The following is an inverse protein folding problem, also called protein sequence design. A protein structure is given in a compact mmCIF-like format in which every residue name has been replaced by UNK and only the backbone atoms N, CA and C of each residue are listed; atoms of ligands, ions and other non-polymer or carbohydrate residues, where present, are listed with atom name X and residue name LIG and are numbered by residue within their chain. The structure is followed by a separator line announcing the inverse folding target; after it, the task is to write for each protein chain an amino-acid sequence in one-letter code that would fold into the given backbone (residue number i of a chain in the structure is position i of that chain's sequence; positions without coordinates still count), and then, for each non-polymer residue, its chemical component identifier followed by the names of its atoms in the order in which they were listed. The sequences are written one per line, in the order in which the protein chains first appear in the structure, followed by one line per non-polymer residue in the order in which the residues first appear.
data_IF_787788325998
#
_entry.id   IF_787788325998
#
_cell.length_a   1.000
_cell.length_b   1.000
_cell.length_c   1.000
_cell.angle_alpha   90.00
_cell.angle_beta   90.00
_cell.angle_gamma   90.00
#
_symmetry.space_group_name_H-M   'P 1'
#
loop_
_entity.id
_entity.type
_entity.pdbx_description
1 polymer ?
#
# COMPACT_ATOMS: atom_id res chain seq x y z
N UNK A 1 9.17 5.66 22.31
CA UNK A 1 7.93 5.32 22.52
C UNK A 1 7.21 6.15 20.64
N UNK A 2 7.09 5.13 20.12
CA UNK A 2 6.45 5.91 18.70
C UNK A 2 4.93 5.71 18.53
N UNK A 3 4.47 7.57 18.79
CA UNK A 3 3.23 7.93 19.33
C UNK A 3 2.24 6.94 18.22
N UNK A 4 1.31 6.47 18.85
CA UNK A 4 0.28 5.29 18.41
C UNK A 4 -0.83 6.45 16.91
N UNK A 5 -0.59 7.63 17.21
CA UNK A 5 -0.84 8.55 16.02
C UNK A 5 -0.17 8.17 14.99
N UNK A 6 1.13 8.21 14.67
CA UNK A 6 1.77 7.91 13.73
C UNK A 6 1.95 6.43 12.77
N UNK A 7 1.52 5.49 14.02
CA UNK A 7 1.12 4.04 13.12
C UNK A 7 0.04 4.05 12.81
N UNK A 8 -0.59 4.76 13.04
CA UNK A 8 -2.13 4.41 12.86
C UNK A 8 -2.35 5.50 11.02
N UNK A 9 -1.59 6.30 11.12
CA UNK A 9 -1.45 7.52 9.88
C UNK A 9 -0.75 6.62 8.60
N UNK A 10 -0.31 6.15 9.32
CA UNK A 10 0.60 5.03 8.09
C UNK A 10 -0.13 3.79 7.80
N UNK A 11 -0.81 3.29 8.68
CA UNK A 11 -1.68 1.95 8.50
C UNK A 11 -2.69 2.95 7.17
N UNK A 12 -3.35 3.79 7.63
CA UNK A 12 -4.36 4.48 7.03
C UNK A 12 -4.21 4.93 5.32
N UNK A 13 -2.57 5.19 5.24
CA UNK A 13 -1.72 5.47 3.78
C UNK A 13 -2.00 4.04 3.37
N UNK A 14 -1.32 3.16 4.28
CA UNK A 14 -1.05 1.51 3.16
C UNK A 14 -3.18 1.17 2.95
N UNK A 15 -3.64 1.46 3.52
CA UNK A 15 -5.27 0.57 3.38
C UNK A 15 -5.69 2.02 1.83
N UNK A 16 -5.21 2.93 1.87
CA UNK A 16 -5.86 3.67 0.76
C UNK A 16 -5.05 3.62 -0.57
N UNK A 17 -3.67 3.07 -0.32
CA UNK A 17 -3.29 2.53 -1.56
C UNK A 17 -3.24 1.48 -1.94
N UNK A 18 -3.59 0.32 -0.85
CA UNK A 18 -4.25 -0.32 -1.30
C UNK A 18 -5.60 -0.73 -2.19
N UNK A 19 -6.59 0.42 -1.72
CA UNK A 19 -7.74 0.49 -2.83
C UNK A 19 -7.53 1.04 -4.39
N UNK A 20 -6.54 1.53 -3.91
CA UNK A 20 -5.91 2.31 -5.40
C UNK A 20 -5.40 1.30 -6.32
N UNK A 21 -4.74 0.35 -5.90
CA UNK A 21 -4.18 -0.98 -5.98
C UNK A 21 -4.73 -1.47 -7.10
N UNK A 22 -6.11 -1.99 -5.92
CA UNK A 22 -7.09 -3.02 -6.13
C UNK A 22 -7.86 -1.93 -7.61
N UNK A 23 -8.14 -1.31 -7.73
CA UNK A 23 -8.87 -0.18 -8.90
C UNK A 23 -7.78 -0.52 -9.91
N UNK A 24 -6.66 -0.68 -9.85
CA UNK A 24 -5.73 -0.44 -10.87
C UNK A 24 -5.09 0.63 -10.90
N UNK A 25 -5.05 1.17 -10.61
CA UNK A 25 -4.31 2.91 -10.38
C UNK A 25 -2.75 2.50 -10.61
N UNK A 26 -1.89 2.18 -10.36
CA UNK A 26 -0.94 1.42 -9.97
C UNK A 26 -0.31 0.70 -11.09
N UNK A 27 -1.26 -0.01 -11.53
CA UNK A 27 -0.79 -0.98 -13.28
C UNK A 27 -0.54 -1.92 -12.46
N UNK A 28 0.01 -3.18 -13.38
CA UNK A 28 0.03 -4.70 -13.00
C UNK A 28 1.53 -5.33 -12.96
N UNK A 29 1.54 -6.16 -11.77
CA UNK A 29 2.67 -6.80 -11.85
C UNK A 29 4.23 -5.71 -11.69
N UNK A 30 4.84 -5.95 -12.20
CA UNK A 30 6.51 -5.29 -12.16
C UNK A 30 6.23 -3.79 -11.97
N UNK A 31 5.28 -3.37 -13.08
CA UNK A 31 4.88 -1.81 -12.93
C UNK A 31 4.16 -1.11 -11.59
N UNK A 32 3.69 -1.88 -10.93
CA UNK A 32 3.04 -1.62 -9.59
C UNK A 32 3.88 -1.76 -8.63
N UNK A 33 4.91 -2.72 -8.68
CA UNK A 33 6.12 -2.54 -7.65
C UNK A 33 7.02 -1.20 -7.89
N UNK A 34 7.84 -1.04 -9.08
CA UNK A 34 8.22 0.03 -9.59
C UNK A 34 7.66 1.86 -9.09
N UNK A 35 6.23 1.48 -9.36
CA UNK A 35 5.38 3.05 -9.06
C UNK A 35 5.30 2.74 -7.73
N UNK A 36 4.80 1.76 -6.85
CA UNK A 36 4.49 1.96 -5.08
C UNK A 36 6.74 2.58 -4.83
N UNK A 37 7.52 1.72 -5.34
CA UNK A 37 8.96 2.13 -4.55
C UNK A 37 9.39 3.27 -5.08
N UNK A 38 9.26 3.65 -6.22
CA UNK A 38 9.30 4.95 -6.55
C UNK A 38 8.59 6.65 -5.62
N UNK A 39 7.34 5.87 -5.27
CA UNK A 39 6.74 6.92 -4.25
C UNK A 39 6.96 6.68 -3.03
N UNK A 40 7.78 5.70 -2.14
CA UNK A 40 8.60 5.70 -1.57
C UNK A 40 7.80 4.49 -0.71
N UNK A 41 6.69 4.18 -1.40
CA UNK A 41 5.92 2.88 -0.25
C UNK A 41 6.62 1.49 -0.24
N UNK A 42 6.35 0.59 0.33
CA UNK A 42 6.98 -0.65 0.58
C UNK A 42 6.27 -1.44 -0.37
N UNK A 43 6.43 -1.73 -1.37
CA UNK A 43 5.26 -3.00 -2.55
C UNK A 43 5.02 -4.92 -1.57
N UNK A 44 5.77 -4.84 -0.60
CA UNK A 44 5.15 -6.19 0.10
C UNK A 44 4.18 -5.69 1.40
N UNK A 45 4.32 -4.44 2.27
CA UNK A 45 3.30 -4.29 2.69
C UNK A 45 1.88 -4.12 1.98
N UNK A 46 1.93 -2.97 1.23
CA UNK A 46 0.86 -2.37 0.16
C UNK A 46 0.01 -4.33 -0.51
N UNK A 47 1.12 -5.34 -0.79
CA UNK A 47 0.17 -6.40 -1.88
C UNK A 47 -0.04 -7.22 -0.59
N UNK A 48 0.58 -7.47 0.85
CA UNK A 48 -0.13 -8.60 1.35
C UNK A 48 -1.47 -7.30 2.47
N UNK A 49 -1.59 -6.20 2.45
CA UNK A 49 -3.00 -5.57 2.74
C UNK A 49 -3.75 -5.64 1.15
N UNK A 50 -3.28 -5.42 0.08
CA UNK A 50 -4.81 -5.70 -1.09
C UNK A 50 -5.19 -7.17 -0.88
N UNK A 51 -4.33 -8.27 -0.32
CA UNK A 51 -4.87 -9.60 -0.28
C UNK A 51 -5.41 -9.76 0.61
N UNK A 52 -5.17 -9.38 1.88
CA UNK A 52 -6.68 -8.89 3.51
C UNK A 52 -7.87 -8.76 2.84
N UNK A 53 -7.72 -7.75 1.86
CA UNK A 53 -8.54 -6.64 1.49
C UNK A 53 -10.14 -7.70 0.38
N UNK A 54 -9.20 -8.34 -0.06
CA UNK A 54 -9.72 -9.61 -0.93
C UNK A 54 -10.11 -10.56 -0.51
N UNK A 55 -9.52 -11.32 0.43
CA UNK A 55 -9.97 -12.92 1.00
C UNK A 55 -11.91 -12.15 1.63
#
# INVERSE_FOLDING_TARGET
NYTETGLRANNQNIDSIAAEVIQGDWGNGEERKERLEQAGYDYDVVQARVNEMLE
#
